data_IF_569346145083
#
_entry.id   IF_569346145083
#
_cell.length_a   1.000
_cell.length_b   1.000
_cell.length_c   1.000
_cell.angle_alpha   90.00
_cell.angle_beta   90.00
_cell.angle_gamma   90.00
#
_symmetry.space_group_name_H-M   'P 1'
#
loop_
_entity.id
_entity.type
_entity.pdbx_description
1 polymer ?
#
# COMPACT_ATOMS: atom_id res chain seq x y z
N UNK A 1 -0.19 -3.19 -18.62
CA UNK A 1 -0.53 -3.10 -17.29
C UNK A 1 -0.57 -2.47 -16.30
N UNK A 2 -0.87 -3.27 -15.22
CA UNK A 2 -1.41 -2.12 -13.76
C UNK A 2 -0.88 -2.47 -12.81
N UNK A 3 0.46 -1.94 -12.09
CA UNK A 3 1.02 -1.69 -11.12
C UNK A 3 0.38 -1.04 -10.07
N UNK A 4 0.49 -1.43 -8.81
CA UNK A 4 0.14 -0.71 -7.80
C UNK A 4 1.18 0.03 -6.58
N UNK A 5 0.79 0.70 -5.93
CA UNK A 5 1.84 1.68 -5.01
C UNK A 5 1.49 1.24 -4.04
N UNK A 6 1.65 1.13 -2.39
CA UNK A 6 1.97 0.91 -1.42
C UNK A 6 2.83 1.72 -0.77
N UNK A 7 2.40 2.75 0.66
CA UNK A 7 2.70 3.82 0.92
C UNK A 7 2.84 3.28 2.76
N UNK A 8 4.28 3.14 3.14
CA UNK A 8 4.45 2.59 4.39
C UNK A 8 4.27 3.81 5.39
N UNK A 9 4.19 4.80 5.01
CA UNK A 9 4.51 6.20 5.95
C UNK A 9 3.30 6.83 5.64
N UNK A 10 2.47 7.33 6.68
CA UNK A 10 1.35 8.09 6.95
C UNK A 10 1.15 9.60 7.21
N UNK A 11 2.67 10.40 7.96
CA UNK A 11 2.36 11.75 7.89
C UNK A 11 1.79 12.18 6.59
N UNK A 12 1.52 13.28 6.48
CA UNK A 12 0.77 14.41 5.56
C UNK A 12 1.79 14.69 4.56
N UNK A 13 3.12 14.88 5.25
CA UNK A 13 4.72 15.38 4.92
C UNK A 13 5.96 14.31 3.94
N UNK A 14 5.00 13.08 4.30
CA UNK A 14 6.10 12.30 3.89
C UNK A 14 6.90 11.71 2.52
N UNK A 15 8.37 11.79 2.68
CA UNK A 15 9.27 12.16 1.72
C UNK A 15 9.07 10.74 0.87
N UNK A 16 8.51 9.62 1.21
CA UNK A 16 8.02 8.08 0.84
C UNK A 16 6.88 9.02 -0.21
N UNK A 17 5.73 9.08 0.47
CA UNK A 17 4.63 9.83 -0.19
C UNK A 17 5.04 10.25 -1.90
N UNK A 18 5.75 11.27 -1.44
CA UNK A 18 6.10 12.26 -2.68
C UNK A 18 6.93 11.39 -3.35
N UNK A 19 7.61 10.44 -3.23
CA UNK A 19 8.64 9.43 -4.04
C UNK A 19 7.47 8.75 -5.03
N UNK A 20 6.33 8.29 -3.99
CA UNK A 20 5.47 7.02 -4.84
C UNK A 20 4.16 7.80 -5.50
N UNK A 21 3.92 9.21 -5.53
CA UNK A 21 3.14 10.48 -6.39
C UNK A 21 4.14 10.37 -7.74
N UNK A 22 5.09 10.45 -7.76
CA UNK A 22 6.35 10.94 -8.89
C UNK A 22 6.23 9.43 -9.87
N UNK A 23 5.58 8.15 -9.10
CA UNK A 23 5.99 7.23 -10.07
C UNK A 23 4.87 6.86 -11.03
N UNK A 24 3.80 7.67 -10.94
CA UNK A 24 2.41 7.79 -11.82
C UNK A 24 2.92 8.52 -13.34
N UNK A 25 3.57 9.63 -13.47
CA UNK A 25 3.70 10.70 -14.44
C UNK A 25 4.93 9.82 -15.10
N UNK A 26 5.65 8.60 -14.28
CA UNK A 26 7.03 8.35 -14.34
C UNK A 26 6.97 6.78 -15.37
N UNK A 27 5.34 6.54 -15.30
CA UNK A 27 4.78 5.27 -15.97
C UNK A 27 5.49 4.77 -16.65
N UNK A 28 6.39 3.88 -17.46
CA UNK A 28 6.81 3.57 -18.87
C UNK A 28 5.44 3.24 -19.49
N UNK A 29 5.45 3.66 -21.23
CA UNK A 29 4.75 3.44 -22.05
C UNK A 29 3.43 1.39 -21.88
N UNK A 30 2.44 1.97 -21.90
CA UNK A 30 1.56 0.44 -21.64
C UNK A 30 1.85 0.44 -19.61
N UNK A 31 2.38 1.12 -19.14
CA UNK A 31 1.63 0.65 -17.67
C UNK A 31 1.28 2.06 -17.08
N UNK A 32 0.11 1.75 -16.16
CA UNK A 32 -1.21 2.46 -15.92
C UNK A 32 -0.41 1.95 -13.84
N UNK A 33 0.01 3.32 -12.89
CA UNK A 33 0.30 3.20 -11.84
C UNK A 33 -0.67 4.22 -11.10
N UNK A 34 -1.18 2.81 -9.87
CA UNK A 34 -2.14 3.30 -8.89
C UNK A 34 -2.08 3.18 -7.60
N UNK A 35 -2.33 4.14 -6.84
CA UNK A 35 -2.33 4.09 -5.54
C UNK A 35 -3.15 3.50 -4.83
N UNK A 36 -2.43 2.52 -3.91
CA UNK A 36 -3.13 1.98 -2.81
C UNK A 36 -4.07 2.45 -1.50
N UNK A 37 -4.93 2.49 -1.02
CA UNK A 37 -5.49 3.03 0.03
C UNK A 37 -4.46 2.96 0.87
N UNK A 38 -4.39 4.23 2.10
CA UNK A 38 -3.51 3.85 3.00
C UNK A 38 -3.45 2.75 4.35
N UNK A 39 -2.19 2.51 4.49
CA UNK A 39 -2.24 1.80 5.66
C UNK A 39 -2.46 2.15 6.64
N UNK A 40 -3.16 3.07 7.05
CA UNK A 40 -3.56 3.65 8.52
C UNK A 40 -4.90 3.25 8.04
N UNK A 41 -5.68 3.06 6.78
CA UNK A 41 -6.67 2.27 6.92
C UNK A 41 -7.32 1.15 7.04
N UNK A 42 -6.18 0.37 7.72
CA UNK A 42 -5.85 -1.51 8.20
C UNK A 42 -6.14 -1.57 9.38
N UNK A 43 -6.58 -2.44 10.15
CA UNK A 43 -7.03 -2.90 11.42
C UNK A 43 -5.40 -3.28 11.97
N UNK A 44 -4.96 -3.26 13.34
CA UNK A 44 -3.64 -3.90 13.33
C UNK A 44 -4.38 -5.19 13.42
N UNK A 45 -3.45 -6.68 12.66
CA UNK A 45 -3.98 -7.75 12.91
C UNK A 45 -4.50 -8.33 14.40
N UNK A 46 -5.33 -8.84 14.14
CA UNK A 46 -6.38 -9.52 15.18
C UNK A 46 -6.59 -10.76 14.64
N UNK A 47 -6.46 -12.19 15.37
CA UNK A 47 -6.87 -13.20 15.32
C UNK A 47 -8.45 -13.50 14.97
N UNK A 48 -8.79 -13.41 16.12
CA UNK A 48 -10.46 -12.68 16.59
C UNK A 48 -11.27 -12.45 15.90
N UNK A 49 -11.11 -11.37 15.68
CA UNK A 49 -11.44 -10.25 14.19
C UNK A 49 -11.47 -11.22 12.65
N UNK A 50 -10.11 -12.00 12.69
CA UNK A 50 -10.32 -12.93 11.57
C UNK A 50 -11.60 -14.30 11.18
N UNK A 51 -11.47 -14.00 12.52
CA UNK A 51 -12.35 -15.91 13.13
C UNK A 51 -14.05 -15.37 12.50
N UNK A 52 -13.97 -14.12 12.51
CA UNK A 52 -15.59 -13.56 12.65
C UNK A 52 -15.75 -13.59 11.37
N UNK A 53 -14.37 -13.26 10.56
CA UNK A 53 -14.48 -12.80 8.74
C UNK A 53 -13.22 -11.46 8.71
N UNK A 54 -12.89 -11.67 7.90
CA UNK A 54 -11.98 -10.34 7.04
C UNK A 54 -12.69 -8.71 7.21
N UNK A 55 -12.33 -7.63 7.63
CA UNK A 55 -12.73 -6.53 7.25
C UNK A 55 -12.42 -6.02 5.60
N UNK A 56 -13.84 -5.09 5.63
CA UNK A 56 -13.63 -4.73 3.85
C UNK A 56 -12.30 -4.22 3.80
N UNK A 57 -11.59 -3.53 4.62
CA UNK A 57 -10.45 -2.79 4.49
C UNK A 57 -9.31 -3.85 3.52
N UNK A 58 -9.32 -5.00 3.98
CA UNK A 58 -8.52 -5.82 3.96
C UNK A 58 -8.94 -6.84 2.97
N UNK A 59 -10.16 -7.21 2.56
CA UNK A 59 -10.78 -7.79 1.53
C UNK A 59 -10.60 -7.06 0.50
N UNK A 60 -10.54 -5.57 -0.03
CA UNK A 60 -10.56 -4.69 -1.04
C UNK A 60 -9.14 -4.16 -1.35
N UNK A 61 -8.18 -4.48 -0.42
CA UNK A 61 -6.73 -4.08 -0.70
C UNK A 61 -6.04 -5.57 -1.22
N UNK A 62 -6.92 -7.07 -0.78
CA UNK A 62 -6.58 -7.97 -1.21
C UNK A 62 -7.06 -8.23 -2.92
N UNK A 63 -8.51 -7.96 -3.38
CA UNK A 63 -8.87 -7.94 -4.15
C UNK A 63 -7.80 -6.94 -5.44
N UNK A 64 -7.65 -5.66 -5.03
CA UNK A 64 -6.81 -4.57 -5.64
C UNK A 64 -5.25 -5.18 -5.96
N UNK A 65 -4.48 -5.78 -5.01
CA UNK A 65 -3.55 -6.64 -4.94
C UNK A 65 -3.44 -7.86 -6.41
N UNK A 66 -4.77 -8.54 -5.78
CA UNK A 66 -5.12 -9.58 -6.98
C UNK A 66 -4.82 -9.79 -8.28
N UNK A 67 -5.64 -8.08 -8.50
CA UNK A 67 -5.73 -7.64 -9.70
C UNK A 67 -4.89 -6.51 -10.14
N UNK A 68 -3.90 -6.72 -9.72
CA UNK A 68 -2.57 -6.03 -10.00
C UNK A 68 -1.21 -6.80 -10.73
N UNK A 69 -0.65 -6.28 -11.70
CA UNK A 69 0.72 -7.02 -12.63
C UNK A 69 1.84 -6.67 -11.99
N UNK A 70 1.47 -5.91 -10.70
CA UNK A 70 3.12 -5.47 -10.33
C UNK A 70 2.59 -4.52 -8.78
N UNK A 71 3.44 -4.87 -7.55
CA UNK A 71 3.39 -4.01 -6.41
C UNK A 71 4.30 -3.23 -6.22
N UNK A 72 4.80 -1.79 -5.97
CA UNK A 72 5.69 -0.97 -5.32
C UNK A 72 5.48 -1.02 -3.84
N UNK A 73 6.13 -0.84 -3.27
CA UNK A 73 6.48 -0.79 -1.74
C UNK A 73 7.32 0.68 -1.83
N UNK A 74 6.93 1.58 -1.35
CA UNK A 74 7.56 3.07 -0.56
C UNK A 74 7.31 3.35 0.67
N UNK A 75 8.51 2.68 1.14
CA UNK A 75 8.75 3.18 2.81
C UNK A 75 9.93 3.12 3.22
N UNK A 76 9.40 4.12 4.65
CA UNK A 76 10.72 4.53 5.59
C UNK A 76 11.14 3.48 5.78
N UNK A 77 12.71 3.39 6.92
CA UNK A 77 13.06 2.38 7.63
C UNK A 77 12.35 2.88 9.17
N UNK A 78 12.01 2.27 9.55
CA UNK A 78 11.76 2.65 11.10
C UNK A 78 12.74 1.72 12.59
N UNK A 79 13.87 1.86 12.81
CA UNK A 79 14.58 1.61 14.15
C UNK A 79 15.26 -0.15 13.38
N UNK A 80 15.49 0.60 12.50
CA UNK A 80 16.57 -0.82 11.51
C UNK A 80 15.53 -1.97 10.85
N UNK A 81 14.65 -1.52 10.88
CA UNK A 81 13.05 -2.86 10.32
C UNK A 81 11.70 -1.79 9.37
N UNK A 82 11.11 -2.29 9.11
CA UNK A 82 10.06 -2.01 8.61
C UNK A 82 9.44 -1.01 9.14
N UNK A 83 8.52 -0.63 9.17
CA UNK A 83 7.49 0.35 9.87
C UNK A 83 6.26 -0.63 10.43
N UNK A 84 5.50 -0.67 11.68
CA UNK A 84 4.94 -1.89 11.92
C UNK A 84 3.56 -1.64 11.67
N UNK A 85 3.25 -0.64 10.86
CA UNK A 85 1.94 -0.59 9.86
C UNK A 85 1.77 -0.80 8.90
N UNK A 86 2.95 -1.55 8.17
CA UNK A 86 3.09 -1.33 6.53
C UNK A 86 3.31 -3.46 6.52
#
# INVERSE_FOLDING_TARGET
>A
MKWVVWVGSVRKGSYNAAVARALQPLAPVGVEVEMLPSVAKLPIYDADIQAEGFPPAVTDLGAALKAADGLIIVTPEYNYSVPGGL
#
